data_IF_397909069657
#
_entry.id   IF_397909069657
#
_cell.length_a   1.000
_cell.length_b   1.000
_cell.length_c   1.000
_cell.angle_alpha   90.00
_cell.angle_beta   90.00
_cell.angle_gamma   90.00
#
_symmetry.space_group_name_H-M   'P 1'
#
loop_
_entity.id
_entity.type
_entity.pdbx_description
1 polymer ?
#
# COMPACT_ATOMS: atom_id res chain seq x y z
N UNK A 1 29.08 -31.31 -4.60
CA UNK A 1 28.48 -30.16 -4.01
C UNK A 1 27.15 -29.81 -4.16
N UNK A 2 26.42 -30.84 -5.35
CA UNK A 2 25.03 -30.81 -5.41
C UNK A 2 24.42 -31.48 -3.76
N UNK A 3 25.06 -32.42 -3.67
CA UNK A 3 24.67 -33.81 -2.91
C UNK A 3 24.65 -32.55 -1.25
N UNK A 4 25.63 -31.69 -1.03
CA UNK A 4 25.43 -31.24 0.11
C UNK A 4 24.41 -30.10 0.44
N UNK A 5 24.41 -29.19 -0.50
CA UNK A 5 23.24 -28.55 -0.86
C UNK A 5 21.45 -29.27 -0.44
N UNK A 6 21.97 -30.52 -1.05
CA UNK A 6 20.75 -30.99 -0.42
C UNK A 6 20.43 -32.01 0.92
N UNK A 7 21.26 -31.94 1.74
CA UNK A 7 22.19 -32.58 2.80
C UNK A 7 21.66 -31.13 3.68
N UNK A 8 21.99 -30.37 3.55
CA UNK A 8 21.66 -28.82 4.22
C UNK A 8 20.40 -28.16 4.15
N UNK A 9 19.64 -28.33 3.14
CA UNK A 9 18.26 -28.41 2.72
C UNK A 9 17.51 -29.44 3.62
N UNK A 10 17.73 -30.93 3.61
CA UNK A 10 16.85 -31.77 4.79
C UNK A 10 17.22 -31.52 6.01
N UNK A 11 18.32 -31.19 6.43
CA UNK A 11 18.97 -31.16 7.85
C UNK A 11 18.01 -29.97 8.53
N UNK A 12 17.59 -28.61 8.12
CA UNK A 12 17.24 -28.01 8.45
C UNK A 12 15.70 -28.05 8.53
N UNK A 13 14.88 -28.93 7.69
CA UNK A 13 13.73 -29.57 8.11
C UNK A 13 12.90 -28.32 7.78
N UNK A 14 11.53 -28.76 8.06
CA UNK A 14 10.20 -28.08 7.83
C UNK A 14 10.03 -26.71 8.85
N UNK A 15 10.73 -26.75 9.60
CA UNK A 15 10.22 -25.51 10.84
C UNK A 15 10.60 -24.36 10.26
N UNK A 16 11.80 -24.53 10.05
CA UNK A 16 11.98 -23.14 9.19
C UNK A 16 11.26 -22.34 8.53
N UNK A 17 10.91 -23.18 7.58
CA UNK A 17 9.71 -23.04 6.27
C UNK A 17 8.12 -21.71 7.29
N UNK A 18 7.87 -22.91 8.11
CA UNK A 18 6.75 -22.44 9.02
C UNK A 18 7.19 -21.47 9.75
N UNK A 19 8.19 -20.91 10.13
CA UNK A 19 8.61 -19.73 10.70
C UNK A 19 8.41 -18.50 9.91
N UNK A 20 8.97 -18.45 8.70
CA UNK A 20 8.93 -18.09 7.61
C UNK A 20 7.69 -17.59 6.70
N UNK A 21 6.86 -18.30 6.75
CA UNK A 21 5.04 -18.39 7.11
C UNK A 21 4.75 -17.35 7.96
N UNK A 22 4.89 -17.55 9.13
CA UNK A 22 4.28 -17.01 9.90
C UNK A 22 4.80 -15.46 9.93
N UNK A 23 6.21 -15.07 9.89
CA UNK A 23 6.52 -14.09 10.14
C UNK A 23 5.97 -13.48 8.79
N UNK A 24 5.75 -13.99 7.13
CA UNK A 24 4.67 -13.09 6.35
C UNK A 24 3.62 -12.81 6.86
N UNK A 25 3.02 -13.69 7.39
CA UNK A 25 1.24 -13.25 7.72
C UNK A 25 1.68 -12.48 8.44
N UNK A 26 2.35 -12.27 9.91
CA UNK A 26 2.60 -11.36 10.43
C UNK A 26 2.60 -9.41 9.66
N UNK A 27 4.20 -9.58 9.37
CA UNK A 27 3.53 -8.92 8.12
C UNK A 27 3.04 -8.08 7.29
N UNK A 28 2.08 -9.17 6.59
CA UNK A 28 0.72 -8.93 5.84
C UNK A 28 -0.11 -8.32 6.48
N UNK A 29 -0.51 -8.77 7.25
CA UNK A 29 -1.59 -8.42 8.28
C UNK A 29 -1.20 -6.71 9.19
N UNK A 30 -0.02 -6.60 9.18
CA UNK A 30 0.52 -5.25 9.98
C UNK A 30 0.24 -4.19 9.09
N UNK A 31 1.03 -4.71 7.74
CA UNK A 31 0.68 -3.39 6.87
C UNK A 31 -0.77 -3.33 6.10
N UNK A 32 -1.68 -4.02 6.01
CA UNK A 32 -2.74 -3.94 6.17
C UNK A 32 -3.98 -3.53 6.75
N UNK A 33 -3.18 -3.63 8.55
CA UNK A 33 -3.95 -2.71 9.30
C UNK A 33 -3.16 -1.11 9.55
N UNK A 34 -2.47 -0.93 9.33
CA UNK A 34 -1.54 -0.08 8.60
C UNK A 34 -2.53 1.22 7.59
N UNK A 35 -3.01 0.20 6.08
CA UNK A 35 -3.20 0.87 5.22
C UNK A 35 -4.50 1.12 5.62
N UNK A 36 -5.19 -0.16 6.43
CA UNK A 36 -7.15 -0.06 6.50
C UNK A 36 -6.74 1.32 7.43
N UNK A 37 -5.84 1.58 8.77
CA UNK A 37 -6.43 2.88 9.76
C UNK A 37 -6.04 3.76 8.82
N UNK A 38 -4.73 3.99 8.04
CA UNK A 38 -4.38 5.23 7.17
C UNK A 38 -5.78 5.43 5.96
N UNK A 39 -6.24 4.70 5.67
CA UNK A 39 -7.90 4.81 4.90
C UNK A 39 -9.03 5.15 5.82
N UNK A 40 -9.19 5.02 6.70
CA UNK A 40 -10.71 5.19 7.32
C UNK A 40 -9.75 6.26 7.87
N UNK A 41 -8.85 6.67 8.60
CA UNK A 41 -8.99 8.02 8.85
C UNK A 41 -8.95 9.59 7.86
N UNK A 42 -9.19 9.39 6.85
CA UNK A 42 -9.03 9.84 5.84
C UNK A 42 -10.35 10.33 5.36
N UNK A 43 -11.17 8.44 4.78
CA UNK A 43 -11.81 8.62 3.96
C UNK A 43 -13.30 8.52 3.82
N UNK A 44 -13.86 9.95 4.80
CA UNK A 44 -15.23 9.84 5.14
C UNK A 44 -15.61 11.21 5.11
N UNK A 45 -15.12 11.70 6.84
CA UNK A 45 -15.84 12.81 7.77
C UNK A 45 -14.98 14.29 6.65
N UNK A 46 -13.59 13.98 6.87
CA UNK A 46 -12.84 15.06 5.90
C UNK A 46 -13.24 15.45 4.58
N UNK A 47 -13.43 14.42 3.71
CA UNK A 47 -14.12 14.76 2.21
C UNK A 47 -15.45 15.03 2.25
N UNK A 48 -16.60 15.23 2.90
CA UNK A 48 -17.45 16.04 3.45
C UNK A 48 -17.24 17.45 3.26
N UNK A 49 -16.23 17.23 4.54
CA UNK A 49 -16.21 19.18 4.81
C UNK A 49 -15.12 19.70 3.77
N UNK A 50 -14.76 18.89 3.38
CA UNK A 50 -13.41 19.82 2.36
C UNK A 50 -14.44 20.02 0.86
N UNK A 51 -15.33 19.34 0.66
CA UNK A 51 -16.11 19.32 -0.71
C UNK A 51 -16.92 20.57 -0.30
N UNK A 52 -17.52 20.81 0.76
CA UNK A 52 -17.93 21.83 1.47
C UNK A 52 -17.27 23.28 1.05
N UNK A 53 -16.06 23.13 1.92
CA UNK A 53 -15.22 24.32 1.90
C UNK A 53 -14.97 24.95 0.51
N UNK A 54 -14.42 23.50 -0.47
CA UNK A 54 -13.79 24.42 -1.67
C UNK A 54 -15.38 24.67 -2.72
N UNK A 55 -16.50 24.22 -2.49
CA UNK A 55 -17.40 24.73 -3.06
C UNK A 55 -18.43 26.21 -2.51
N UNK A 56 -17.63 26.39 -1.08
CA UNK A 56 -18.23 27.72 -0.69
C UNK A 56 -16.43 28.72 -0.79
N UNK A 57 -15.85 28.15 -1.77
CA UNK A 57 -14.95 29.43 -2.11
C UNK A 57 -13.38 29.72 -1.30
N UNK A 58 -13.99 28.94 -0.36
CA UNK A 58 -12.91 28.80 1.26
C UNK A 58 -11.49 28.02 1.14
N UNK A 59 -10.92 28.55 0.07
CA UNK A 59 -9.79 28.09 -0.40
C UNK A 59 -8.69 27.49 0.61
N UNK A 60 -8.32 29.01 1.70
CA UNK A 60 -7.17 29.10 2.59
C UNK A 60 -7.27 28.16 3.56
N UNK A 61 -8.94 28.12 4.04
CA UNK A 61 -9.62 26.72 5.29
C UNK A 61 -9.65 25.34 4.92
N UNK A 62 -9.47 25.37 3.45
CA UNK A 62 -9.42 23.97 2.87
C UNK A 62 -8.00 23.84 2.93
N UNK A 63 -6.66 24.60 2.76
CA UNK A 63 -5.56 24.28 2.57
C UNK A 63 -4.93 24.04 4.38
N UNK A 64 -5.80 24.27 5.34
CA UNK A 64 -5.55 24.24 6.22
C UNK A 64 -6.23 23.45 7.03
N UNK A 65 -7.33 22.83 6.68
CA UNK A 65 -7.81 21.32 6.87
C UNK A 65 -7.07 20.37 6.42
N UNK A 66 -6.07 20.45 5.53
CA UNK A 66 -5.07 19.17 5.25
C UNK A 66 -4.43 19.46 5.79
N UNK A 67 -3.84 20.18 6.50
CA UNK A 67 -2.58 20.30 7.27
C UNK A 67 -1.52 20.02 6.68
N UNK A 68 -0.26 20.08 7.20
CA UNK A 68 0.97 19.32 6.36
C UNK A 68 1.31 17.96 6.07
N UNK A 69 0.25 17.10 6.51
CA UNK A 69 -0.03 15.82 5.85
C UNK A 69 0.18 15.20 4.53
N UNK A 70 1.29 14.60 4.66
CA UNK A 70 1.75 14.69 2.64
C UNK A 70 0.91 13.08 2.98
N UNK A 71 -0.52 13.05 2.48
CA UNK A 71 -0.93 12.19 1.74
C UNK A 71 -1.64 12.32 0.63
N UNK A 72 -2.02 11.41 -0.40
CA UNK A 72 -1.92 11.44 -1.59
C UNK A 72 -3.09 12.68 -1.97
N UNK A 73 -4.57 12.54 -1.22
CA UNK A 73 -5.38 13.40 -1.49
C UNK A 73 -4.78 14.51 -1.03
N UNK A 74 -4.03 14.86 0.10
CA UNK A 74 -3.64 16.20 0.18
C UNK A 74 -3.09 16.62 -1.00
N UNK A 75 -1.99 16.19 -1.70
CA UNK A 75 -1.51 16.02 -2.57
C UNK A 75 -2.26 17.07 -3.64
N UNK A 76 -3.18 16.27 -3.95
CA UNK A 76 -3.79 16.30 -5.59
C UNK A 76 -4.83 17.79 -5.29
N UNK A 77 -5.30 17.89 -3.74
CA UNK A 77 -6.34 18.49 -3.60
C UNK A 77 -5.60 19.99 -3.22
N UNK A 78 -4.75 20.08 -2.96
CA UNK A 78 -3.70 20.94 -2.68
C UNK A 78 -3.00 21.53 -4.21
N UNK A 79 -2.91 20.50 -5.04
CA UNK A 79 -2.67 21.32 -6.69
C UNK A 79 -3.85 21.63 -6.97
N UNK A 80 -5.05 21.11 -7.22
CA UNK A 80 -6.64 21.44 -7.38
C UNK A 80 -6.40 22.97 -7.01
N UNK A 81 -6.00 22.89 -5.50
CA UNK A 81 -6.52 24.61 -5.18
C UNK A 81 -5.28 25.65 -5.79
N UNK A 82 -4.26 24.98 -5.92
CA UNK A 82 -3.05 25.83 -6.63
C UNK A 82 -3.87 25.83 -7.90
N UNK A 83 -4.23 25.59 -8.72
CA UNK A 83 -4.72 25.42 -10.16
C UNK A 83 -6.29 26.29 -10.34
N UNK A 84 -6.57 26.37 -8.88
CA UNK A 84 -8.22 27.50 -9.28
C UNK A 84 -8.10 28.58 -10.20
N UNK A 85 -7.17 29.71 -9.98
CA UNK A 85 -6.76 30.70 -11.08
C UNK A 85 -7.01 30.30 -12.27
N UNK A 86 -6.62 29.36 -12.98
CA UNK A 86 -6.28 29.36 -14.44
C UNK A 86 -7.86 28.49 -14.72
N UNK A 87 -9.00 28.18 -13.96
CA UNK A 87 -9.95 27.66 -14.61
C UNK A 87 -10.77 26.62 -14.77
N UNK A 88 -11.45 26.22 -14.60
CA UNK A 88 -11.96 24.19 -14.93
C UNK A 88 -10.74 23.81 -15.50
N UNK A 89 -10.56 23.47 -17.03
CA UNK A 89 -9.70 23.35 -17.54
C UNK A 89 -8.02 22.82 -17.00
N UNK A 90 -7.28 24.06 -16.25
CA UNK A 90 -6.16 23.92 -15.58
C UNK A 90 -6.38 22.81 -14.38
N UNK A 91 -7.16 23.26 -13.70
CA UNK A 91 -7.79 22.30 -12.98
C UNK A 91 -7.76 20.59 -12.95
N UNK A 92 -8.30 20.10 -13.74
CA UNK A 92 -8.41 18.74 -14.10
C UNK A 92 -7.31 18.43 -14.85
N UNK A 93 -6.29 19.73 -15.80
CA UNK A 93 -5.23 18.83 -16.29
C UNK A 93 -4.26 18.83 -14.69
N UNK A 94 -4.21 19.84 -14.33
CA UNK A 94 -3.18 19.56 -12.45
C UNK A 94 -3.45 18.21 -12.08
N UNK A 95 -5.08 18.15 -11.96
CA UNK A 95 -5.47 17.39 -10.64
C UNK A 95 -4.99 15.55 -11.41
N UNK A 96 -5.27 15.25 -13.03
CA UNK A 96 -5.03 14.51 -13.90
C UNK A 96 -3.10 13.72 -13.37
N UNK A 97 -2.58 15.28 -13.98
CA UNK A 97 -1.04 14.66 -13.63
C UNK A 97 -0.77 14.48 -12.31
N UNK A 98 -1.24 15.06 -11.14
CA UNK A 98 -1.37 14.95 -9.76
C UNK A 98 -1.30 13.27 -9.47
N UNK A 99 -2.57 12.98 -9.87
CA UNK A 99 -2.73 11.64 -9.54
C UNK A 99 -1.68 10.28 -10.26
N UNK A 100 -1.31 10.99 -11.24
CA UNK A 100 -0.62 10.20 -12.62
C UNK A 100 0.82 10.06 -11.56
N UNK A 101 1.04 11.28 -11.10
CA UNK A 101 2.63 11.17 -10.10
C UNK A 101 2.51 10.32 -8.73
N UNK A 102 1.42 10.45 -8.02
CA UNK A 102 1.69 10.17 -6.77
C UNK A 102 1.00 8.15 -6.75
N UNK A 103 -0.02 7.81 -7.63
CA UNK A 103 -0.50 6.58 -7.97
C UNK A 103 0.53 5.56 -7.71
N UNK A 104 1.74 5.72 -8.65
CA UNK A 104 3.04 4.65 -8.31
C UNK A 104 3.33 4.60 -6.61
N UNK A 105 3.45 5.72 -5.81
CA UNK A 105 3.61 5.39 -4.64
C UNK A 105 2.79 4.69 -3.85
N UNK A 106 1.27 4.80 -4.08
CA UNK A 106 0.09 3.89 -4.01
C UNK A 106 0.15 2.66 -3.85
N UNK A 107 0.19 2.34 -5.29
CA UNK A 107 0.18 1.07 -6.16
C UNK A 107 1.42 0.23 -5.15
N UNK A 108 2.84 0.53 -4.88
CA UNK A 108 4.23 -0.23 -4.76
C UNK A 108 3.75 -1.29 -3.83
N UNK A 109 3.09 -0.91 -2.82
CA UNK A 109 3.09 -2.46 -2.25
C UNK A 109 1.99 -3.29 -2.77
N UNK A 110 0.61 -2.70 -3.64
CA UNK A 110 0.10 -3.99 -4.18
C UNK A 110 0.58 -5.56 -5.08
N UNK A 111 1.48 -4.38 -5.83
CA UNK A 111 2.64 -5.44 -6.53
C UNK A 111 3.24 -6.55 -5.49
N UNK A 112 4.02 -5.91 -4.45
CA UNK A 112 4.63 -6.54 -3.80
C UNK A 112 3.65 -7.84 -2.56
N UNK A 113 2.22 -7.52 -2.46
CA UNK A 113 1.49 -8.57 -2.02
C UNK A 113 0.76 -9.57 -3.37
N UNK A 114 0.92 -8.91 -4.10
CA UNK A 114 0.21 -9.84 -5.47
C UNK A 114 1.68 -11.07 -5.75
N UNK A 115 2.61 -10.70 -5.42
CA UNK A 115 3.79 -11.23 -5.61
C UNK A 115 4.03 -12.62 -4.84
N UNK A 116 3.64 -11.90 -3.15
CA UNK A 116 3.80 -12.92 -2.03
C UNK A 116 2.37 -13.52 -2.08
N UNK A 117 1.35 -13.49 -2.58
CA UNK A 117 0.20 -14.38 -2.47
C UNK A 117 -0.03 -15.15 -3.33
N UNK A 118 0.48 -15.02 -4.32
CA UNK A 118 0.69 -15.84 -5.76
C UNK A 118 1.97 -16.93 -5.12
N UNK A 119 3.21 -16.09 -4.65
CA UNK A 119 3.98 -17.50 -4.22
C UNK A 119 4.01 -18.52 -2.70
N UNK A 120 3.24 -17.78 -2.03
CA UNK A 120 2.99 -18.27 -0.69
C UNK A 120 2.86 -19.88 -0.89
N UNK A 121 1.53 -20.15 -1.31
CA UNK A 121 1.32 -21.53 -1.84
C UNK A 121 1.69 -22.34 -2.08
N UNK A 122 3.23 -22.09 -3.23
CA UNK A 122 4.04 -23.10 -3.49
C UNK A 122 5.47 -23.23 -2.10
N UNK A 123 5.12 -22.08 -1.45
CA UNK A 123 6.31 -22.00 0.06
C UNK A 123 5.67 -23.07 0.65
N UNK A 124 4.24 -23.02 1.33
CA UNK A 124 3.38 -24.10 1.30
C UNK A 124 3.67 -25.58 1.30
N UNK A 125 3.50 -26.09 -0.08
CA UNK A 125 3.85 -27.50 -0.96
C UNK A 125 5.57 -27.41 -0.56
N UNK A 126 6.47 -26.66 -0.46
CA UNK A 126 7.67 -26.87 -0.86
C UNK A 126 7.89 -27.62 0.72
N UNK A 127 7.55 -26.99 1.63
CA UNK A 127 7.12 -27.52 3.66
C UNK A 127 6.97 -28.68 3.71
N UNK A 128 5.74 -29.11 2.48
CA UNK A 128 4.97 -30.25 2.78
C UNK A 128 6.33 -31.48 2.15
N UNK A 129 6.91 -31.25 1.16
CA UNK A 129 7.49 -32.06 0.30
C UNK A 129 8.83 -32.26 1.13
N UNK A 130 9.15 -30.90 1.82
CA UNK A 130 10.44 -31.74 2.54
C UNK A 130 10.13 -32.39 3.62
N UNK A 131 9.12 -32.59 4.35
CA UNK A 131 8.84 -32.73 5.08
C UNK A 131 8.25 -34.57 4.65
N UNK A 132 7.58 -34.93 3.72
CA UNK A 132 7.92 -36.61 3.62
C UNK A 132 9.23 -37.11 2.87
N UNK A 133 9.81 -36.36 2.63
CA UNK A 133 11.41 -36.22 2.12
C UNK A 133 12.28 -36.82 3.54
N UNK A 134 11.88 -36.35 4.33
CA UNK A 134 12.66 -36.36 6.06
C UNK A 134 12.34 -37.74 6.81
N UNK A 135 10.91 -38.07 6.70
CA UNK A 135 10.04 -38.89 6.94
C UNK A 135 10.68 -40.42 6.62
#
# INVERSE_FOLDING_TARGET
>A
MTHQLFEALTAVGAGWVMYLLIGLSVLSVALMLERLVYFVRFSSARTASLTAMLSHGRFEEARNELGLASTFEGAVVRAAIDAAPGGPAAVDEVVACAIAHERPGFERFLSFFGTLGNNAPFLGLFGTVIGIIKA
#
